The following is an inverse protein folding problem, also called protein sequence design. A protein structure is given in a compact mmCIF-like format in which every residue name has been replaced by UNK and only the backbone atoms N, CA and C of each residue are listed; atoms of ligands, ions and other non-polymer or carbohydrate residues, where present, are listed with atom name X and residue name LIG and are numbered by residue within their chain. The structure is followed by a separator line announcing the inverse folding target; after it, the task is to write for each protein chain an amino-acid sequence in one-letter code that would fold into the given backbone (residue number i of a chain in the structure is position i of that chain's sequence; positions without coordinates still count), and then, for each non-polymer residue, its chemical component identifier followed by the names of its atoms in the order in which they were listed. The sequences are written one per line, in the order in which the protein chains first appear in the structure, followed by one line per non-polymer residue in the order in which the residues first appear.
data_IF_950244923537
#
_entry.id   IF_950244923537
#
_cell.length_a   1.000
_cell.length_b   1.000
_cell.length_c   1.000
_cell.angle_alpha   90.00
_cell.angle_beta   90.00
_cell.angle_gamma   90.00
#
_symmetry.space_group_name_H-M   'P 1'
#
loop_
_entity.id
_entity.type
_entity.pdbx_description
1 polymer ?
#
# COMPACT_ATOMS: atom_id res chain seq x y z
N UNK A 1 3.70 12.23 -20.81
CA UNK A 1 1.75 12.70 -21.29
C UNK A 1 1.29 11.58 -20.56
N UNK A 2 0.50 11.97 -19.94
CA UNK A 2 -0.58 10.63 -19.51
C UNK A 2 -1.99 11.77 -19.79
N UNK A 3 -2.59 11.13 -20.85
CA UNK A 3 -3.95 11.44 -20.97
C UNK A 3 -5.00 10.61 -20.64
N UNK A 4 -6.01 10.81 -19.76
CA UNK A 4 -7.03 9.97 -19.53
C UNK A 4 -8.69 10.01 -20.64
N UNK A 5 -8.84 8.96 -21.05
CA UNK A 5 -9.89 9.02 -22.31
C UNK A 5 -11.08 9.42 -22.00
N UNK A 6 -11.48 10.48 -22.56
CA UNK A 6 -12.91 11.20 -22.77
C UNK A 6 -13.96 9.80 -21.80
N UNK A 7 -14.33 10.00 -20.66
CA UNK A 7 -16.03 9.37 -20.41
C UNK A 7 -16.97 10.53 -20.20
N UNK A 8 -17.97 10.62 -20.94
CA UNK A 8 -19.36 11.84 -20.41
C UNK A 8 -18.45 12.94 -21.12
N UNK A 9 -19.54 13.84 -20.81
CA UNK A 9 -19.29 14.72 -21.27
C UNK A 9 -17.86 15.84 -20.83
N UNK A 10 -17.13 15.39 -20.25
CA UNK A 10 -16.25 16.36 -19.76
C UNK A 10 -15.09 15.79 -20.62
N UNK A 11 -13.68 16.57 -20.86
CA UNK A 11 -12.66 16.47 -21.49
C UNK A 11 -11.73 16.37 -19.94
N UNK A 12 -11.35 15.51 -19.45
CA UNK A 12 -10.18 15.43 -18.51
C UNK A 12 -8.79 15.82 -19.09
N UNK A 13 -8.52 17.01 -19.12
CA UNK A 13 -7.03 17.52 -19.51
C UNK A 13 -5.89 16.41 -19.40
N UNK A 14 -4.66 16.91 -20.30
CA UNK A 14 -3.78 16.41 -20.76
C UNK A 14 -2.77 17.08 -19.73
N UNK A 15 -1.50 15.89 -18.48
CA UNK A 15 -0.70 16.80 -17.80
C UNK A 15 0.55 16.00 -17.98
N UNK A 16 1.39 17.03 -18.47
CA UNK A 16 2.88 16.71 -18.72
C UNK A 16 3.30 16.65 -17.65
N UNK A 17 3.70 15.42 -16.78
CA UNK A 17 4.47 15.40 -15.51
C UNK A 17 5.92 15.59 -15.56
N UNK A 18 6.37 15.58 -16.61
CA UNK A 18 8.07 16.04 -16.78
C UNK A 18 8.14 17.14 -16.62
N UNK A 19 7.16 17.98 -16.40
CA UNK A 19 7.42 19.98 -16.32
C UNK A 19 6.19 20.18 -15.16
N UNK A 20 5.67 19.22 -14.65
CA UNK A 20 5.33 19.57 -13.30
C UNK A 20 5.54 19.73 -11.93
N UNK A 21 5.88 21.14 -11.63
CA UNK A 21 6.63 21.63 -10.39
C UNK A 21 5.86 21.57 -9.11
N UNK A 22 5.82 21.82 -8.23
CA UNK A 22 5.26 21.76 -6.96
C UNK A 22 5.77 23.01 -6.24
N UNK A 23 5.34 24.08 -5.46
CA UNK A 23 5.81 25.01 -4.58
C UNK A 23 5.34 24.86 -3.31
N UNK A 24 6.20 23.82 -2.74
CA UNK A 24 5.85 23.09 -1.39
C UNK A 24 5.55 24.08 -0.33
N UNK A 25 6.17 25.25 -0.33
CA UNK A 25 6.62 26.47 0.37
C UNK A 25 5.09 27.29 0.09
N UNK A 26 4.59 27.29 -0.47
CA UNK A 26 3.02 28.26 -0.84
C UNK A 26 1.87 26.96 -0.56
N UNK A 27 2.32 25.66 -0.10
CA UNK A 27 0.90 25.00 0.22
C UNK A 27 0.74 25.13 1.56
N UNK A 28 -0.41 25.17 1.99
CA UNK A 28 -0.39 25.77 3.81
C UNK A 28 -1.17 24.24 3.98
N UNK A 29 -1.02 23.80 5.34
CA UNK A 29 -2.00 22.86 5.97
C UNK A 29 -3.73 23.04 5.86
N UNK A 30 -4.13 23.64 5.89
CA UNK A 30 -5.54 24.32 5.93
C UNK A 30 -5.99 25.41 5.14
N UNK A 31 -7.22 24.98 4.40
CA UNK A 31 -7.62 25.92 3.51
C UNK A 31 -8.70 26.12 4.24
N UNK A 32 -9.19 27.51 3.76
CA UNK A 32 -10.39 27.90 4.19
C UNK A 32 -10.62 29.65 2.87
N UNK A 33 -11.86 30.04 3.15
CA UNK A 33 -12.23 31.35 2.74
C UNK A 33 -10.89 32.90 2.69
N UNK A 34 -10.19 32.58 3.60
CA UNK A 34 -9.21 33.59 3.80
C UNK A 34 -7.63 33.09 3.08
N UNK A 35 -8.00 31.67 2.57
CA UNK A 35 -6.52 31.30 2.21
C UNK A 35 -5.89 31.92 0.87
N UNK A 36 -4.63 32.53 0.74
CA UNK A 36 -4.22 32.90 -0.01
C UNK A 36 -4.24 32.41 -1.70
N UNK A 37 -4.29 32.92 -2.68
CA UNK A 37 -5.11 32.66 -3.69
C UNK A 37 -3.49 31.62 -4.88
N UNK A 38 -2.80 32.31 -4.37
CA UNK A 38 -1.55 31.30 -4.96
C UNK A 38 -1.43 30.35 -4.11
N UNK A 39 -1.48 29.85 -3.07
CA UNK A 39 -1.70 28.43 -2.27
C UNK A 39 -2.88 27.79 -2.22
N UNK A 40 -3.89 28.25 -2.87
CA UNK A 40 -5.06 27.35 -3.25
C UNK A 40 -4.97 27.01 -4.78
N UNK A 41 -4.12 27.84 -6.03
CA UNK A 41 -3.59 27.44 -6.68
C UNK A 41 -2.87 26.35 -7.00
N UNK A 42 -1.81 26.24 -6.34
CA UNK A 42 -0.74 24.75 -6.34
C UNK A 42 -1.44 23.88 -5.41
N UNK A 43 -2.07 23.80 -4.06
CA UNK A 43 -2.70 22.22 -3.97
C UNK A 43 -3.75 22.22 -5.16
N UNK A 44 -4.56 22.82 -5.84
CA UNK A 44 -5.31 22.48 -6.61
C UNK A 44 -5.19 22.16 -8.01
N UNK A 45 -3.31 22.35 -8.20
CA UNK A 45 -2.96 21.65 -9.22
C UNK A 45 -2.56 20.37 -9.04
N UNK A 46 -1.65 20.59 -7.51
CA UNK A 46 -1.37 19.26 -7.26
C UNK A 46 -2.42 17.98 -7.39
N UNK A 47 -3.69 18.33 -6.63
CA UNK A 47 -4.99 17.47 -6.28
C UNK A 47 -5.33 17.16 -8.10
N UNK A 48 -5.09 18.06 -8.68
CA UNK A 48 -5.86 17.97 -10.40
C UNK A 48 -4.89 16.86 -10.53
N UNK A 49 -3.44 16.86 -10.40
CA UNK A 49 -2.40 16.25 -11.03
C UNK A 49 -2.94 14.75 -10.12
N UNK A 50 -2.80 14.35 -9.55
CA UNK A 50 -3.47 13.03 -8.52
C UNK A 50 -3.91 12.84 -9.44
N UNK A 51 -5.16 13.01 -9.36
CA UNK A 51 -6.67 12.23 -10.55
C UNK A 51 -6.43 12.35 -11.64
N UNK A 52 -5.60 13.05 -12.50
CA UNK A 52 -5.07 12.42 -13.70
C UNK A 52 -4.40 11.28 -13.52
N UNK A 53 -3.43 11.15 -13.02
CA UNK A 53 -2.22 10.26 -12.26
C UNK A 53 -2.99 8.79 -11.96
N UNK A 54 -4.04 8.88 -10.98
CA UNK A 54 -4.69 7.75 -10.75
C UNK A 54 -6.21 7.28 -11.77
N UNK A 55 -6.17 8.12 -12.64
CA UNK A 55 -7.14 7.79 -13.94
C UNK A 55 -8.35 8.38 -12.99
N UNK A 56 -8.95 9.02 -12.32
CA UNK A 56 -10.05 9.06 -11.76
C UNK A 56 -11.01 9.84 -12.76
N UNK A 57 -12.21 9.18 -12.51
CA UNK A 57 -13.22 8.89 -13.44
C UNK A 57 -14.03 10.12 -12.13
N UNK A 58 -14.16 11.44 -13.04
CA UNK A 58 -15.08 12.73 -12.48
C UNK A 58 -16.38 12.37 -13.16
N UNK A 59 -17.51 12.87 -11.79
CA UNK A 59 -18.66 13.08 -12.51
C UNK A 59 -19.20 14.12 -11.45
N UNK A 60 -20.49 13.89 -11.48
CA UNK A 60 -20.73 15.63 -10.68
C UNK A 60 -21.67 14.68 -9.81
N UNK A 61 -21.86 13.88 -10.01
CA UNK A 61 -22.58 13.21 -8.35
C UNK A 61 -21.37 12.66 -7.28
N UNK A 62 -20.73 12.32 -7.79
CA UNK A 62 -19.38 11.28 -7.50
C UNK A 62 -18.18 11.00 -8.72
N UNK A 63 -17.13 10.98 -7.76
CA UNK A 63 -16.00 10.70 -8.57
C UNK A 63 -15.03 9.57 -7.88
N UNK A 64 -14.41 8.63 -8.89
CA UNK A 64 -13.87 7.83 -7.86
C UNK A 64 -12.37 7.36 -9.00
N UNK A 65 -11.24 6.27 -8.38
CA UNK A 65 -10.24 5.56 -9.37
C UNK A 65 -10.76 4.25 -8.59
N UNK A 66 -9.38 3.09 -9.14
CA UNK A 66 -9.41 2.27 -8.56
C UNK A 66 -8.15 2.26 -7.70
N UNK A 67 -7.79 2.00 -6.76
CA UNK A 67 -6.82 1.86 -5.46
C UNK A 67 -5.87 1.15 -6.64
N UNK A 68 -6.08 0.42 -6.92
CA UNK A 68 -4.43 -0.36 -7.68
C UNK A 68 -3.71 0.40 -8.54
N UNK A 69 -4.35 1.76 -9.23
CA UNK A 69 -4.08 2.84 -9.87
C UNK A 69 -2.85 3.96 -9.09
N UNK A 70 -2.93 4.00 -7.48
CA UNK A 70 -1.98 4.35 -6.53
C UNK A 70 -1.00 4.13 -6.84
N UNK A 71 0.21 3.19 -6.42
CA UNK A 71 1.12 2.91 -6.58
C UNK A 71 1.75 3.06 -7.86
N UNK A 72 1.53 2.72 -8.75
CA UNK A 72 1.55 2.99 -10.11
C UNK A 72 1.82 4.43 -10.62
N UNK A 73 0.87 5.23 -10.42
CA UNK A 73 0.75 6.80 -10.24
C UNK A 73 1.76 7.26 -9.47
N UNK A 74 2.14 7.34 -7.82
CA UNK A 74 3.31 7.49 -7.64
C UNK A 74 4.90 7.11 -8.06
N UNK A 75 4.67 5.98 -8.46
CA UNK A 75 5.90 5.61 -9.04
C UNK A 75 6.17 6.35 -10.32
N UNK A 76 5.26 6.27 -11.07
CA UNK A 76 5.72 6.85 -12.64
C UNK A 76 5.33 8.39 -12.91
N UNK A 77 5.01 8.67 -11.93
CA UNK A 77 4.87 10.64 -12.04
C UNK A 77 4.83 11.10 -10.74
N UNK A 78 5.32 10.59 -9.60
CA UNK A 78 5.42 11.45 -8.54
C UNK A 78 6.95 11.19 -8.16
N UNK A 79 8.09 10.34 -8.75
CA UNK A 79 9.16 10.31 -8.57
C UNK A 79 9.35 9.08 -6.94
N UNK A 80 8.41 8.46 -6.47
CA UNK A 80 8.51 7.78 -5.27
C UNK A 80 8.85 6.13 -6.46
N UNK A 81 9.12 6.00 -5.51
CA UNK A 81 10.22 4.07 -6.10
C UNK A 81 9.54 3.12 -5.01
N UNK A 82 9.29 1.78 -5.94
CA UNK A 82 9.57 1.05 -5.07
C UNK A 82 8.02 0.61 -3.84
N UNK A 83 6.58 1.70 -4.39
CA UNK A 83 5.75 1.65 -3.47
C UNK A 83 4.99 0.74 -4.14
N UNK A 84 4.34 -0.07 -3.77
CA UNK A 84 3.44 -1.31 -3.55
C UNK A 84 1.85 -1.06 -3.19
N UNK A 85 1.56 -1.82 -3.54
CA UNK A 85 -0.30 -2.16 -3.06
C UNK A 85 -0.01 -3.92 -2.78
N UNK A 86 -1.29 -4.03 -1.83
CA UNK A 86 -1.38 -4.97 -1.05
C UNK A 86 -2.78 -5.20 -0.76
N UNK A 87 -3.71 -6.52 -1.30
CA UNK A 87 -5.08 -6.81 -0.73
C UNK A 87 -5.12 -7.56 0.82
N UNK A 88 -5.97 -6.85 1.74
CA UNK A 88 -6.19 -7.78 2.89
C UNK A 88 -6.38 -9.24 2.88
N UNK A 89 -6.73 -9.44 2.03
CA UNK A 89 -7.41 -10.64 1.83
C UNK A 89 -6.33 -11.73 1.28
N UNK A 90 -4.98 -11.51 0.64
CA UNK A 90 -4.29 -12.17 0.43
C UNK A 90 -3.05 -12.52 1.88
N UNK A 91 -3.98 -11.68 2.91
CA UNK A 91 -2.61 -12.19 4.03
C UNK A 91 -3.13 -12.55 5.79
N UNK A 92 -2.64 -13.21 6.31
CA UNK A 92 -3.03 -13.49 7.37
C UNK A 92 -3.73 -12.03 8.41
N UNK A 93 -4.28 -12.23 9.79
CA UNK A 93 -5.03 -10.60 10.51
C UNK A 93 -3.51 -10.46 11.11
N UNK A 94 -2.94 -11.41 11.66
CA UNK A 94 -1.37 -11.14 11.94
C UNK A 94 -0.15 -10.15 10.77
N UNK A 95 -0.13 -10.66 9.75
CA UNK A 95 0.78 -10.25 8.96
C UNK A 95 0.61 -8.91 7.99
N UNK A 96 -1.10 -9.16 8.72
CA UNK A 96 -1.36 -7.69 7.96
C UNK A 96 -1.29 -6.81 8.73
N UNK A 97 -1.40 -6.87 10.21
CA UNK A 97 -1.17 -5.84 10.92
C UNK A 97 0.07 -5.22 11.12
N UNK A 98 0.81 -6.19 11.20
CA UNK A 98 2.88 -6.26 11.29
C UNK A 98 3.01 -5.50 9.94
N UNK A 99 2.63 -5.57 8.65
CA UNK A 99 3.19 -4.83 7.34
C UNK A 99 2.43 -3.22 8.06
N UNK A 100 1.58 -2.47 8.14
CA UNK A 100 1.07 -1.79 8.38
C UNK A 100 1.74 -1.02 9.43
N UNK A 101 1.83 -1.51 11.17
CA UNK A 101 2.80 -1.54 12.41
C UNK A 101 4.44 -1.30 11.69
N UNK A 102 4.74 -1.88 10.58
CA UNK A 102 6.24 -1.74 10.26
C UNK A 102 6.21 -0.45 9.38
N UNK A 103 5.62 0.08 8.67
CA UNK A 103 5.54 0.98 7.96
C UNK A 103 5.14 2.44 8.80
N UNK A 104 4.30 2.01 9.63
CA UNK A 104 3.81 3.25 10.47
C UNK A 104 5.13 3.79 11.44
N UNK A 105 6.17 2.83 12.00
CA UNK A 105 7.46 2.32 13.02
C UNK A 105 8.25 3.10 12.31
N UNK A 106 8.48 3.20 11.03
CA UNK A 106 9.46 3.89 10.10
C UNK A 106 8.90 5.69 9.76
N UNK A 107 7.82 5.90 10.08
CA UNK A 107 6.88 7.14 10.08
C UNK A 107 6.44 7.13 8.61
N UNK A 108 6.15 6.19 7.78
CA UNK A 108 5.66 6.09 6.17
C UNK A 108 4.25 5.81 6.46
N UNK A 109 3.50 7.01 6.49
CA UNK A 109 1.64 6.94 6.54
C UNK A 109 1.64 5.88 5.21
N UNK A 110 0.48 5.24 5.27
CA UNK A 110 -0.03 4.74 3.76
C UNK A 110 -1.70 4.78 3.40
N UNK A 111 -1.37 5.40 2.34
CA UNK A 111 -2.89 5.17 1.72
C UNK A 111 -3.41 3.35 2.19
N UNK A 112 -4.95 4.01 2.90
CA UNK A 112 -5.73 2.77 2.92
C UNK A 112 -6.92 3.24 2.15
N UNK A 113 -7.83 1.84 1.73
CA UNK A 113 -8.93 2.13 1.46
C UNK A 113 -9.72 0.69 2.07
N UNK A 114 -11.17 0.66 2.15
CA UNK A 114 -12.03 -0.52 2.63
C UNK A 114 -13.15 0.00 2.42
N UNK A 115 -14.51 -0.78 2.28
CA UNK A 115 -15.67 -0.39 1.30
C UNK A 115 -15.77 0.78 0.03
N UNK A 116 -16.04 1.86 0.09
CA UNK A 116 -16.33 2.28 -1.08
C UNK A 116 -15.35 3.28 -0.96
N UNK A 117 -14.62 3.79 0.33
CA UNK A 117 -13.78 5.01 0.13
C UNK A 117 -12.47 4.87 0.90
N UNK A 118 -11.00 5.64 0.36
CA UNK A 118 -10.36 5.69 0.63
C UNK A 118 -9.43 7.03 1.83
N UNK A 119 -8.75 6.63 2.43
CA UNK A 119 -8.32 7.40 3.57
C UNK A 119 -6.85 7.53 3.66
N UNK A 120 -6.35 7.62 4.72
CA UNK A 120 -4.83 7.47 5.62
C UNK A 120 -4.93 7.22 6.55
N UNK A 121 -4.12 6.10 7.32
CA UNK A 121 -3.76 5.31 7.91
C UNK A 121 -2.08 6.06 8.09
N UNK A 122 -2.05 6.68 9.37
CA UNK A 122 -0.99 7.54 9.67
C UNK A 122 -0.65 7.72 11.38
N UNK A 123 -0.64 6.69 12.19
CA UNK A 123 -0.58 6.18 13.08
C UNK A 123 -1.02 4.82 14.11
N UNK A 124 -0.46 4.65 15.15
CA UNK A 124 -0.69 3.60 15.98
C UNK A 124 -0.87 4.09 17.39
N UNK A 125 -1.23 3.26 18.26
CA UNK A 125 -1.34 3.09 19.91
C UNK A 125 -0.33 2.80 20.93
N UNK A 126 -0.10 1.50 20.05
CA UNK A 126 0.69 0.34 20.79
C UNK A 126 -0.12 -1.18 21.61
N UNK A 127 -1.71 -1.00 21.25
CA UNK A 127 -2.69 -1.53 21.68
C UNK A 127 -3.49 -2.27 20.98
N UNK A 128 -3.09 -2.11 19.42
CA UNK A 128 -3.67 -2.70 18.23
C UNK A 128 -4.52 -1.66 17.84
N UNK A 129 -4.87 -0.69 17.63
CA UNK A 129 -5.62 0.27 17.34
C UNK A 129 -4.67 1.97 16.33
N UNK A 130 -5.22 1.52 15.44
CA UNK A 130 -4.89 2.20 14.00
C UNK A 130 -5.30 3.74 14.00
N UNK A 131 -4.76 4.89 13.82
CA UNK A 131 -5.36 6.44 13.52
C UNK A 131 -5.35 6.04 11.85
N UNK A 132 -6.47 6.78 11.80
CA UNK A 132 -7.28 6.84 10.42
C UNK A 132 -7.26 8.59 10.13
N UNK A 133 -7.52 9.17 9.22
CA UNK A 133 -7.79 9.96 8.84
C UNK A 133 -8.31 10.15 7.46
N UNK A 134 -9.90 9.92 7.53
CA UNK A 134 -10.80 9.96 6.56
C UNK A 134 -11.08 11.17 5.44
N UNK A 135 -10.41 12.26 5.75
CA UNK A 135 -10.31 13.32 4.62
C UNK A 135 -11.47 13.96 4.37
N UNK A 136 -11.84 14.32 5.65
CA UNK A 136 -13.45 14.96 5.86
C UNK A 136 -13.27 16.35 7.34
N UNK A 137 -12.03 16.72 7.24
CA UNK A 137 -11.31 18.22 7.96
C UNK A 137 -11.30 17.67 9.10
N UNK A 138 -10.91 16.47 9.44
CA UNK A 138 -10.83 15.88 11.33
C UNK A 138 -12.38 14.59 11.50
N UNK A 139 -13.44 15.47 10.51
CA UNK A 139 -14.25 14.91 10.63
C UNK A 139 -14.15 13.16 10.69
N UNK A 140 -14.72 12.69 11.94
CA UNK A 140 -14.12 11.16 12.22
C UNK A 140 -13.26 10.21 12.35
N UNK A 141 -12.11 11.48 12.10
CA UNK A 141 -10.69 10.76 12.52
C UNK A 141 -10.87 10.14 13.80
N UNK A 142 -9.99 9.19 13.80
CA UNK A 142 -10.00 8.10 15.45
C UNK A 142 -8.89 6.93 14.74
N UNK A 143 -9.23 6.32 16.41
CA UNK A 143 -8.52 5.02 16.23
C UNK A 143 -9.35 3.84 16.08
N UNK A 144 -9.39 3.46 15.00
CA UNK A 144 -10.18 1.85 14.93
C UNK A 144 -9.35 0.31 14.97
N UNK A 145 -9.71 -0.80 15.16
CA UNK A 145 -8.75 -2.38 14.89
C UNK A 145 -9.54 -2.32 13.47
N UNK A 146 -7.70 -3.13 12.63
CA UNK A 146 -8.02 -3.16 11.02
C UNK A 146 -9.25 -3.83 10.75
N UNK A 147 -9.97 -4.94 11.50
CA UNK A 147 -11.40 -5.23 11.16
C UNK A 147 -12.86 -4.77 11.45
N UNK A 148 -12.41 -3.54 12.24
CA UNK A 148 -13.76 -3.23 12.93
C UNK A 148 -13.89 -1.37 12.23
N UNK A 149 -13.94 -1.23 11.52
CA UNK A 149 -13.44 0.34 10.85
C UNK A 149 -14.98 0.60 10.54
N UNK A 150 -15.66 0.64 11.48
CA UNK A 150 -17.05 1.38 11.29
C UNK A 150 -17.36 2.55 11.90
N UNK A 151 -18.14 3.50 10.66
CA UNK A 151 -18.34 4.83 11.40
C UNK A 151 -19.68 5.32 11.25
N UNK A 152 -20.68 5.40 12.00
CA UNK A 152 -21.80 6.07 12.20
C UNK A 152 -22.13 6.97 11.74
N UNK A 153 -21.20 8.34 11.49
CA UNK A 153 -21.22 9.56 10.68
C UNK A 153 -19.95 9.78 9.70
N UNK A 154 -20.52 9.50 8.46
CA UNK A 154 -19.31 9.21 7.25
C UNK A 154 -19.69 10.78 6.83
N UNK A 155 -18.43 11.49 5.46
CA UNK A 155 -19.00 12.53 5.08
C UNK A 155 -19.20 12.26 3.65
N UNK A 156 -18.54 13.08 2.47
CA UNK A 156 -18.55 12.92 1.48
C UNK A 156 -18.35 11.85 0.52
N UNK A 157 -18.76 10.89 -0.13
CA UNK A 157 -18.34 9.51 -0.28
C UNK A 157 -18.08 8.33 0.43
N UNK A 158 -18.44 8.55 1.79
CA UNK A 158 -18.31 7.71 2.82
C UNK A 158 -18.94 6.06 2.72
N UNK A 159 -20.37 6.25 1.86
CA UNK A 159 -21.12 4.99 1.73
C UNK A 159 -21.91 4.98 3.39
N UNK A 160 -21.91 3.33 3.60
CA UNK A 160 -22.84 3.52 4.35
C UNK A 160 -21.74 3.13 6.12
N UNK A 161 -20.53 3.54 5.71
CA UNK A 161 -19.61 3.81 6.89
C UNK A 161 -18.82 2.58 7.41
N UNK A 162 -18.91 1.46 7.22
CA UNK A 162 -18.19 0.40 7.12
C UNK A 162 -17.04 -0.02 5.91
N UNK A 163 -15.80 0.11 6.47
CA UNK A 163 -14.42 0.03 6.08
C UNK A 163 -13.81 -1.26 5.88
N UNK A 164 -14.51 -1.84 6.91
CA UNK A 164 -13.99 -3.19 7.37
C UNK A 164 -13.46 -4.38 5.92
N UNK A 165 -14.21 -4.63 4.83
CA UNK A 165 -14.09 -5.02 3.66
C UNK A 165 -14.02 -4.76 2.36
N UNK A 166 -13.24 -5.43 1.79
CA UNK A 166 -12.05 -5.06 0.91
C UNK A 166 -11.48 -4.12 1.10
N UNK A 167 -10.25 -4.35 1.77
CA UNK A 167 -9.55 -3.73 2.58
C UNK A 167 -8.12 -4.17 1.44
N UNK A 168 -7.35 -2.69 1.35
CA UNK A 168 -6.16 -2.51 0.81
C UNK A 168 -5.16 -1.15 1.28
N UNK A 169 -4.28 -1.53 0.82
CA UNK A 169 -3.10 -0.67 1.08
C UNK A 169 -1.87 -0.56 0.33
N UNK A 170 -1.59 1.05 -0.22
CA UNK A 170 -0.55 1.82 -0.42
C UNK A 170 0.62 1.62 0.30
N UNK A 171 1.62 0.89 0.31
CA UNK A 171 2.69 1.14 1.29
C UNK A 171 3.96 1.23 0.53
N UNK A 172 5.27 1.74 1.56
CA UNK A 172 6.48 1.77 0.52
C UNK A 172 6.42 3.40 0.24
N UNK A 173 5.70 4.18 0.79
CA UNK A 173 5.68 5.22 0.26
C UNK A 173 6.88 6.18 1.27
N UNK A 174 7.73 6.48 0.41
CA UNK A 174 8.66 7.30 1.11
C UNK A 174 9.60 8.22 0.48
N UNK A 175 10.10 9.80 0.76
CA UNK A 175 10.20 10.70 -0.03
C UNK A 175 11.84 9.88 -0.95
N UNK A 176 11.98 10.75 -2.24
CA UNK A 176 12.63 10.08 -3.35
C UNK A 176 14.35 10.41 -3.06
N UNK A 177 14.33 11.35 -2.24
CA UNK A 177 15.78 11.66 -1.62
C UNK A 177 16.46 10.43 -0.19
N UNK A 178 15.25 9.73 -0.03
CA UNK A 178 15.71 9.01 1.41
C UNK A 178 16.30 7.77 1.07
N UNK A 179 17.55 7.74 1.88
CA UNK A 179 18.78 6.44 1.18
C UNK A 179 17.52 5.36 1.57
N UNK A 180 17.10 4.80 0.60
CA UNK A 180 15.98 3.96 0.93
C UNK A 180 16.59 2.21 1.31
N UNK A 181 16.40 1.53 2.51
CA UNK A 181 16.59 0.70 1.73
C UNK A 181 15.32 -0.16 1.42
N UNK A 182 14.78 -0.40 0.60
CA UNK A 182 14.00 -1.12 0.06
C UNK A 182 13.44 -2.53 0.69
N UNK A 183 12.87 -2.76 1.38
CA UNK A 183 12.83 -4.42 1.64
C UNK A 183 12.33 -5.17 0.95
N UNK A 184 12.79 -6.68 0.58
CA UNK A 184 12.72 -7.61 -0.29
C UNK A 184 10.91 -7.75 0.48
N UNK A 185 9.87 -8.01 -0.19
CA UNK A 185 8.89 -8.60 0.34
C UNK A 185 8.05 -9.72 -0.20
N UNK A 186 8.27 -10.59 0.47
CA UNK A 186 7.79 -12.19 0.13
C UNK A 186 6.24 -12.23 0.73
N UNK A 187 5.29 -12.11 -0.33
CA UNK A 187 3.65 -12.34 -0.02
C UNK A 187 3.58 -13.80 -0.18
N UNK A 188 3.66 -14.25 0.86
CA UNK A 188 2.96 -16.07 0.75
C UNK A 188 1.72 -15.95 0.70
N UNK A 189 0.99 -16.15 0.09
CA UNK A 189 -0.46 -16.97 -0.12
C UNK A 189 -0.33 -18.62 -0.25
N UNK A 190 0.40 -19.16 0.35
CA UNK A 190 1.06 -20.09 0.35
C UNK A 190 0.06 -21.30 1.17
N UNK A 191 -0.38 -22.26 0.37
CA UNK A 191 -0.39 -23.27 0.50
C UNK A 191 0.93 -24.43 0.70
N UNK A 192 1.48 -24.68 1.56
CA UNK A 192 2.67 -25.56 2.10
C UNK A 192 2.20 -27.24 1.13
N UNK A 193 2.51 -27.23 0.21
CA UNK A 193 2.56 -28.82 -0.48
C UNK A 193 3.85 -29.56 -0.11
N UNK A 194 3.58 -30.81 0.21
CA UNK A 194 4.46 -31.94 0.47
C UNK A 194 4.45 -32.48 -1.02
N UNK A 195 5.88 -32.02 -1.43
CA UNK A 195 6.06 -32.43 -3.17
C UNK A 195 7.00 -33.50 -2.81
N UNK A 196 6.76 -34.32 -1.87
CA UNK A 196 8.02 -35.73 -1.81
C UNK A 196 7.99 -36.14 -0.57
N UNK A 197 6.92 -37.26 0.10
CA UNK A 197 6.70 -37.35 1.19
C UNK A 197 7.93 -37.91 1.72
N UNK A 198 8.85 -38.99 0.75
CA UNK A 198 9.64 -40.52 1.37
C UNK A 198 10.89 -39.59 1.49
N UNK A 199 11.36 -38.24 0.94
CA UNK A 199 12.51 -37.40 1.43
C UNK A 199 12.23 -35.88 2.28
N UNK A 200 10.72 -36.03 2.30
CA UNK A 200 11.12 -34.48 3.30
C UNK A 200 10.46 -33.09 2.62
N UNK A 201 10.33 -33.39 1.24
CA UNK A 201 10.43 -32.43 0.55
C UNK A 201 8.95 -31.58 0.58
N UNK A 202 8.76 -30.31 0.68
CA UNK A 202 7.81 -29.60 1.02
C UNK A 202 8.51 -28.29 -0.11
N UNK A 203 7.25 -27.76 -0.94
CA UNK A 203 7.15 -26.63 -2.18
C UNK A 203 6.47 -25.71 -1.45
N UNK A 204 6.36 -24.27 -1.78
CA UNK A 204 5.53 -23.17 -1.17
C UNK A 204 5.56 -22.07 -2.53
N UNK A 205 4.66 -21.59 -2.56
CA UNK A 205 4.74 -20.81 -3.73
C UNK A 205 4.45 -19.33 -2.77
N UNK A 206 5.09 -17.99 -3.45
CA UNK A 206 4.86 -16.56 -2.74
C UNK A 206 4.91 -15.93 -3.98
N UNK A 207 3.97 -14.85 -3.82
CA UNK A 207 4.72 -13.70 -4.75
C UNK A 207 6.16 -13.03 -4.19
N UNK A 208 6.54 -12.90 -4.58
CA UNK A 208 8.04 -12.09 -4.63
C UNK A 208 8.31 -10.88 -5.16
N UNK A 209 8.44 -9.71 -4.18
CA UNK A 209 8.93 -8.70 -4.97
C UNK A 209 10.48 -7.83 -4.15
N UNK A 210 11.07 -7.91 -5.22
CA UNK A 210 12.44 -6.71 -4.70
C UNK A 210 12.35 -5.62 -5.85
N UNK A 211 11.12 -4.51 -4.84
CA UNK A 211 11.49 -3.25 -5.74
C UNK A 211 12.61 -2.36 -5.14
N UNK A 212 13.32 -2.79 -5.24
CA UNK A 212 15.42 -2.45 -4.96
C UNK A 212 15.77 -2.36 -6.56
N UNK A 213 16.75 -1.34 -6.02
CA UNK A 213 17.83 -1.20 -7.45
C UNK A 213 18.97 -2.71 -7.23
N UNK A 214 19.04 -3.07 -6.36
CA UNK A 214 20.34 -4.08 -6.73
C UNK A 214 19.44 -5.38 -6.29
N UNK A 215 20.30 -6.47 -7.01
CA UNK A 215 20.06 -8.11 -6.55
C UNK A 215 19.81 -8.56 -4.98
N UNK A 216 18.80 -9.63 -4.63
CA UNK A 216 18.95 -9.46 -3.11
C UNK A 216 18.72 -10.94 -2.97
N UNK A 217 19.91 -11.75 -1.89
CA UNK A 217 20.04 -13.18 -2.06
C UNK A 217 19.17 -13.72 -0.31
N UNK A 218 18.44 -13.88 -0.28
CA UNK A 218 17.90 -15.29 0.57
C UNK A 218 17.96 -16.55 0.95
N UNK A 219 17.92 -16.24 2.39
CA UNK A 219 18.14 -17.69 2.35
C UNK A 219 16.59 -18.27 3.12
N UNK A 220 16.20 -19.55 3.17
CA UNK A 220 14.68 -19.92 2.61
C UNK A 220 15.26 -20.87 3.51
N UNK A 221 13.98 -21.39 4.52
CA UNK A 221 13.94 -22.64 4.90
C UNK A 221 12.42 -22.65 5.35
N UNK A 222 12.33 -23.97 6.75
CA UNK A 222 10.64 -24.12 7.36
C UNK A 222 11.06 -24.06 8.74
N UNK A 223 10.30 -23.76 9.58
CA UNK A 223 10.37 -23.68 10.91
C UNK A 223 9.49 -24.73 11.46
N UNK A 224 9.71 -25.74 12.13
CA UNK A 224 9.15 -26.89 12.36
C UNK A 224 8.67 -26.77 14.02
N UNK A 225 7.61 -26.33 14.41
CA UNK A 225 7.25 -26.75 16.23
C UNK A 225 6.73 -27.67 16.34
N UNK A 226 7.12 -28.47 17.57
CA UNK A 226 6.33 -29.12 18.59
C UNK A 226 4.66 -28.62 18.83
N UNK A 227 3.94 -29.84 18.88
CA UNK A 227 2.69 -29.65 18.58
C UNK A 227 2.05 -29.43 20.46
N UNK A 228 2.92 -30.59 20.86
CA UNK A 228 3.31 -30.53 22.36
C UNK A 228 4.62 -29.46 23.48
N UNK A 229 4.30 -28.50 22.56
CA UNK A 229 5.29 -27.41 23.63
C UNK A 229 7.01 -27.58 23.66
N UNK A 230 7.27 -28.65 22.86
CA UNK A 230 8.67 -28.51 22.53
C UNK A 230 9.32 -27.51 21.74
N UNK A 231 10.43 -27.04 21.53
CA UNK A 231 11.24 -26.09 20.84
C UNK A 231 11.03 -26.44 19.55
N UNK A 232 11.04 -25.17 18.87
CA UNK A 232 11.20 -25.14 17.11
C UNK A 232 12.50 -25.29 16.70
N UNK A 233 12.83 -26.08 15.26
CA UNK A 233 13.46 -26.32 14.94
C UNK A 233 13.31 -25.97 12.95
N UNK A 234 14.86 -24.91 13.07
CA UNK A 234 14.59 -24.18 11.51
C UNK A 234 15.58 -25.34 10.88
N UNK A 235 15.28 -25.44 9.79
CA UNK A 235 16.07 -26.44 8.55
C UNK A 235 16.00 -24.86 7.48
N UNK A 236 17.09 -24.85 7.37
CA UNK A 236 17.57 -23.78 5.89
C UNK A 236 18.11 -24.41 4.76
N UNK A 237 17.59 -24.67 3.72
CA UNK A 237 18.31 -25.56 2.35
C UNK A 237 18.47 -24.72 1.50
N UNK A 238 17.74 -23.66 1.41
CA UNK A 238 18.48 -22.97 -0.36
C UNK A 238 18.60 -21.08 -0.01
N UNK A 239 19.54 -20.57 -1.11
CA UNK A 239 19.77 -19.18 -1.05
C UNK A 239 19.30 -18.94 -2.25
N UNK A 240 18.48 -18.21 -2.62
CA UNK A 240 17.55 -17.60 -3.12
C UNK A 240 17.68 -16.10 -3.67
N UNK A 241 18.18 -15.81 -4.89
CA UNK A 241 18.31 -14.79 -5.59
C UNK A 241 17.46 -14.19 -6.65
N UNK A 242 17.00 -12.60 -5.80
CA UNK A 242 15.94 -12.11 -7.11
C UNK A 242 16.63 -10.70 -7.30
N UNK A 243 16.46 -10.58 -8.71
CA UNK A 243 16.95 -9.58 -9.57
C UNK A 243 16.25 -8.34 -9.07
N UNK A 244 17.26 -7.00 -9.31
CA UNK A 244 16.61 -5.16 -9.14
C UNK A 244 14.81 -5.55 -9.72
N UNK A 245 14.13 -4.65 -9.48
CA UNK A 245 12.63 -4.58 -9.89
C UNK A 245 11.96 -6.11 -9.85
N UNK A 246 12.43 -7.22 -9.44
CA UNK A 246 11.52 -8.42 -9.51
C UNK A 246 10.22 -8.37 -8.76
N UNK A 247 9.34 -9.03 -9.76
CA UNK A 247 7.88 -9.00 -9.03
C UNK A 247 7.17 -10.11 -9.75
N UNK A 248 6.98 -11.44 -9.23
CA UNK A 248 6.84 -12.29 -10.07
C UNK A 248 6.52 -13.44 -8.73
N UNK A 249 5.77 -14.79 -9.16
CA UNK A 249 5.48 -15.89 -8.58
C UNK A 249 6.53 -16.57 -8.19
N UNK A 250 6.92 -17.10 -7.23
CA UNK A 250 8.05 -18.03 -6.70
C UNK A 250 7.92 -19.04 -6.29
N UNK A 251 8.38 -20.33 -6.55
CA UNK A 251 8.02 -21.27 -5.74
C UNK A 251 9.15 -21.73 -5.16
N UNK A 252 9.25 -21.58 -3.87
CA UNK A 252 10.45 -22.30 -3.38
C UNK A 252 10.18 -24.19 -2.77
N UNK A 253 11.23 -24.36 -3.45
CA UNK A 253 11.26 -25.99 -2.86
C UNK A 253 12.24 -25.99 -1.60
N UNK A 254 11.95 -26.85 -0.47
CA UNK A 254 12.48 -26.99 0.86
C UNK A 254 12.61 -28.82 1.28
N UNK A 255 13.83 -29.30 1.28
CA UNK A 255 14.05 -30.45 1.99
C UNK A 255 14.21 -30.83 3.09
N UNK A 256 13.85 -31.20 3.96
CA UNK A 256 14.12 -31.43 5.48
C UNK A 256 15.73 -32.41 5.64
N UNK A 257 16.77 -32.19 5.64
CA UNK A 257 17.71 -33.03 6.07
C UNK A 257 17.71 -34.03 6.97
#
# INVERSE_FOLDING_TARGET
HHRWPEQGSGSYGDVDFSKARYDWEQMTPTYGTESEETACTEVAELMYHCGVAVKMKYGAAESGAFSTNVAPALNDYFGYKGVLYAEKDQYGIKTWEDLIYNELSENRPLYYAGGVHAFVCDGYDGNGYFHFNFGWGGRANGYFRLYAIRLSDVGIGGGEGDYSSGQCIVYGIERPDANRHVPLSIIGYGNLFLTDFQNGSFGYDADVINAGEETISIETGIEIKSSNGGGSQFHFTNTESFQAQYNDRHFFNITLD
#
